data_IF_686691978501
#
_entry.id   IF_686691978501
#
_cell.length_a   1.000
_cell.length_b   1.000
_cell.length_c   1.000
_cell.angle_alpha   90.00
_cell.angle_beta   90.00
_cell.angle_gamma   90.00
#
_symmetry.space_group_name_H-M   'P 1'
#
loop_
_entity.id
_entity.type
_entity.pdbx_description
1 polymer ?
#
# COMPACT_ATOMS: atom_id res chain seq x y z
N UNK A 1 -7.40 58.05 34.60
CA UNK A 1 -6.95 56.36 34.70
C UNK A 1 -8.09 55.61 33.79
N UNK A 2 -7.88 55.46 32.85
CA UNK A 2 -8.56 54.77 31.59
C UNK A 2 -8.54 53.31 31.66
N UNK A 3 -9.99 52.34 31.70
CA UNK A 3 -10.28 51.02 31.74
C UNK A 3 -10.40 50.79 30.65
N UNK A 4 -9.14 50.64 29.69
CA UNK A 4 -9.03 50.00 28.32
C UNK A 4 -8.23 49.43 28.03
N UNK A 5 -7.51 48.38 28.32
CA UNK A 5 -6.70 47.61 27.80
C UNK A 5 -6.92 45.57 28.36
N UNK A 6 -8.08 45.30 28.11
CA UNK A 6 -8.43 43.69 28.62
C UNK A 6 -9.25 43.14 27.59
N UNK A 7 -9.06 43.67 26.81
CA UNK A 7 -10.12 42.79 25.51
C UNK A 7 -9.07 42.70 24.26
N UNK A 8 -7.62 41.65 24.06
CA UNK A 8 -7.21 41.32 23.16
C UNK A 8 -6.16 40.23 22.99
N UNK A 9 -6.48 39.19 23.83
CA UNK A 9 -5.54 38.12 24.11
C UNK A 9 -6.03 36.93 24.51
N UNK A 10 -7.22 36.75 23.47
CA UNK A 10 -8.47 35.61 23.34
C UNK A 10 -8.22 35.15 22.17
N UNK A 11 -8.12 35.45 21.04
CA UNK A 11 -8.25 34.76 19.74
C UNK A 11 -7.29 34.33 18.71
N UNK A 12 -5.79 34.74 19.74
CA UNK A 12 -4.38 34.48 18.38
C UNK A 12 -4.37 32.91 19.04
N UNK A 13 -4.00 32.23 20.36
CA UNK A 13 -3.85 30.97 20.56
C UNK A 13 -4.54 29.96 19.99
N UNK A 14 -5.64 29.84 19.71
CA UNK A 14 -6.77 28.82 19.41
C UNK A 14 -6.24 28.89 17.82
N UNK A 15 -6.24 30.13 16.62
CA UNK A 15 -5.83 29.09 15.57
C UNK A 15 -4.63 28.79 14.97
N UNK A 16 -3.64 29.25 15.84
CA UNK A 16 -2.46 27.82 15.88
C UNK A 16 -2.16 26.87 16.07
N UNK A 17 -3.19 26.35 17.34
CA UNK A 17 -2.90 25.11 17.88
C UNK A 17 -3.89 24.31 16.34
N UNK A 18 -5.28 25.06 16.02
CA UNK A 18 -6.34 24.72 15.27
C UNK A 18 -5.54 24.39 14.00
N UNK A 19 -4.52 25.00 13.61
CA UNK A 19 -3.45 24.68 12.39
C UNK A 19 -2.58 23.60 12.62
N UNK A 20 -1.85 23.62 13.74
CA UNK A 20 -0.86 22.72 13.92
C UNK A 20 -1.69 21.30 14.13
N UNK A 21 -2.70 21.07 14.74
CA UNK A 21 -3.93 19.78 14.50
C UNK A 21 -4.29 19.57 12.97
N UNK A 22 -4.49 20.34 12.38
CA UNK A 22 -4.59 19.99 11.07
C UNK A 22 -3.62 19.47 10.26
N UNK A 23 -2.65 20.08 10.27
CA UNK A 23 -1.41 19.86 9.55
C UNK A 23 -0.59 18.63 10.24
N UNK A 24 -0.74 18.51 11.26
CA UNK A 24 -0.41 16.96 12.02
C UNK A 24 -1.45 15.48 11.59
N UNK A 25 -2.36 15.73 11.30
CA UNK A 25 -3.11 14.09 10.83
C UNK A 25 -2.64 13.96 9.23
N UNK A 26 -2.85 14.93 8.76
CA UNK A 26 -2.28 14.61 6.81
C UNK A 26 -0.52 13.35 6.91
N UNK A 27 0.20 13.93 8.10
CA UNK A 27 1.75 13.39 7.69
C UNK A 27 1.66 12.16 8.69
N UNK A 28 0.75 12.09 9.13
CA UNK A 28 0.26 10.25 9.85
C UNK A 28 -0.33 9.33 9.01
N UNK A 29 -0.88 9.80 7.96
CA UNK A 29 -1.89 8.63 7.42
C UNK A 29 -1.19 7.89 7.10
N UNK A 30 -1.30 6.43 7.18
CA UNK A 30 -0.69 4.96 7.05
C UNK A 30 -1.14 5.05 5.23
N UNK A 31 -0.39 4.73 4.33
CA UNK A 31 -0.69 4.54 3.18
C UNK A 31 -1.68 2.92 3.00
N UNK A 32 -2.40 3.27 2.06
CA UNK A 32 -3.22 1.75 1.91
C UNK A 32 -3.02 0.95 1.41
N UNK A 33 -2.78 -0.50 0.88
CA UNK A 33 -2.26 -0.87 -0.04
C UNK A 33 -2.88 -0.76 -1.10
N UNK A 34 -3.69 -0.25 -1.87
CA UNK A 34 -4.53 0.57 -3.34
C UNK A 34 -3.50 1.31 -3.38
N UNK A 35 -3.04 2.42 -2.56
CA UNK A 35 -2.50 3.46 -2.87
C UNK A 35 -0.73 3.22 -3.12
N UNK A 36 -0.25 1.87 -2.57
CA UNK A 36 1.09 1.85 -2.95
C UNK A 36 0.83 0.71 -3.85
N UNK A 37 0.01 -0.01 -4.64
CA UNK A 37 -0.45 -0.83 -5.55
C UNK A 37 -1.53 -0.74 -6.18
N UNK A 38 -1.61 0.37 -7.10
CA UNK A 38 -2.59 1.02 -7.65
C UNK A 38 -2.98 -0.23 -9.16
N UNK A 39 -4.22 -0.07 -9.42
CA UNK A 39 -4.54 -0.52 -10.40
C UNK A 39 -4.16 -0.11 -11.78
N UNK A 40 -4.34 -1.34 -13.25
CA UNK A 40 -5.30 -2.39 -13.04
C UNK A 40 -4.18 -3.51 -12.53
N UNK A 41 -5.10 -4.89 -12.99
CA UNK A 41 -4.26 -5.52 -12.98
C UNK A 41 -3.47 -6.25 -13.52
N UNK A 42 -1.82 -6.59 -13.92
CA UNK A 42 -1.61 -7.01 -15.08
C UNK A 42 -1.46 -8.67 -14.95
N UNK A 43 -1.68 -9.49 -16.31
CA UNK A 43 -1.92 -11.11 -15.98
C UNK A 43 -1.00 -10.93 -17.33
N UNK A 44 -0.22 -10.35 -18.01
CA UNK A 44 1.37 -10.73 -18.88
C UNK A 44 2.33 -11.45 -18.00
N UNK A 45 2.78 -12.45 -18.17
CA UNK A 45 3.35 -13.52 -17.40
C UNK A 45 5.27 -12.80 -17.58
N UNK A 46 5.73 -12.60 -16.28
CA UNK A 46 6.68 -11.99 -16.16
C UNK A 46 7.79 -13.36 -15.77
N UNK A 47 8.77 -13.58 -16.55
CA UNK A 47 9.85 -14.93 -15.96
C UNK A 47 10.41 -15.00 -14.99
N UNK A 48 10.84 -13.27 -14.54
CA UNK A 48 11.52 -13.13 -13.33
C UNK A 48 10.64 -13.48 -12.00
N UNK A 49 9.52 -13.21 -12.10
CA UNK A 49 8.45 -13.46 -11.32
C UNK A 49 8.31 -15.24 -11.09
N UNK A 50 7.86 -15.58 -12.48
CA UNK A 50 8.13 -16.96 -12.85
C UNK A 50 9.25 -18.13 -11.77
N UNK A 51 10.38 -17.21 -12.26
CA UNK A 51 11.30 -18.07 -11.34
C UNK A 51 11.62 -17.53 -9.65
N UNK A 52 11.18 -16.48 -9.45
CA UNK A 52 11.24 -16.03 -8.06
C UNK A 52 10.65 -16.89 -7.16
N UNK A 53 8.60 -17.20 -7.72
CA UNK A 53 7.94 -17.56 -7.27
C UNK A 53 7.83 -19.75 -7.51
N UNK A 54 8.71 -20.14 -8.13
CA UNK A 54 9.35 -21.32 -8.47
C UNK A 54 10.15 -21.77 -8.15
N UNK A 55 11.70 -20.82 -6.74
CA UNK A 55 12.40 -20.91 -6.29
C UNK A 55 12.21 -20.80 -4.92
N UNK A 56 10.95 -20.59 -4.51
CA UNK A 56 10.34 -20.31 -3.20
C UNK A 56 9.24 -21.57 -3.01
N UNK A 57 8.98 -22.50 -3.92
CA UNK A 57 7.84 -23.26 -4.22
C UNK A 57 6.63 -23.15 -3.84
N UNK A 58 6.97 -21.49 -4.07
CA UNK A 58 4.75 -21.20 -3.88
C UNK A 58 3.79 -22.21 -4.77
N UNK A 59 3.19 -23.04 -4.06
CA UNK A 59 2.23 -24.23 -5.03
C UNK A 59 1.13 -23.36 -5.70
N UNK A 60 0.74 -24.00 -7.09
CA UNK A 60 -0.63 -23.39 -7.17
C UNK A 60 -0.47 -22.01 -7.48
N UNK A 61 0.41 -21.29 -7.87
CA UNK A 61 0.23 -19.84 -8.23
C UNK A 61 -0.15 -19.41 -9.57
N UNK A 62 -0.23 -20.49 -10.50
CA UNK A 62 -0.12 -19.80 -11.67
C UNK A 62 -1.79 -20.11 -12.02
N UNK A 63 -2.40 -19.88 -13.18
CA UNK A 63 -1.70 -18.33 -13.79
C UNK A 63 -1.72 -17.15 -12.14
N UNK A 64 -0.63 -16.12 -12.21
CA UNK A 64 -0.91 -15.19 -11.35
C UNK A 64 -0.98 -13.87 -12.19
N UNK A 65 -1.61 -12.93 -11.04
CA UNK A 65 -1.78 -11.56 -11.17
C UNK A 65 -1.05 -10.64 -10.80
N UNK A 66 -0.15 -9.41 -11.22
CA UNK A 66 0.50 -8.72 -10.10
C UNK A 66 -0.21 -7.28 -10.28
N UNK A 67 1.12 -6.39 -9.47
CA UNK A 67 0.68 -5.02 -9.34
C UNK A 67 2.35 -4.35 -8.92
N UNK A 68 2.67 -3.76 -9.39
CA UNK A 68 3.59 -2.71 -8.85
C UNK A 68 3.98 -1.75 -8.17
N UNK A 69 4.88 -1.85 -7.09
CA UNK A 69 4.70 -0.76 -6.33
C UNK A 69 4.99 0.81 -7.22
N UNK A 70 3.92 1.95 -6.79
CA UNK A 70 4.41 3.24 -7.60
C UNK A 70 4.74 3.75 -6.86
N UNK A 71 5.14 4.00 -5.45
CA UNK A 71 5.47 4.63 -4.48
C UNK A 71 6.89 4.87 -4.91
N UNK A 72 7.54 3.65 -5.05
CA UNK A 72 8.81 3.36 -5.27
C UNK A 72 8.91 2.08 -6.45
N UNK A 73 8.94 2.46 -7.89
CA UNK A 73 9.27 1.99 -8.93
C UNK A 73 10.52 0.88 -9.34
N UNK A 74 11.47 1.77 -8.83
CA UNK A 74 13.04 0.94 -8.78
C UNK A 74 13.57 0.29 -7.88
N UNK A 75 12.58 -0.08 -6.95
CA UNK A 75 13.08 -1.19 -6.32
C UNK A 75 12.60 -2.69 -6.30
N UNK A 76 12.10 -2.46 -7.73
CA UNK A 76 11.50 -3.49 -8.48
C UNK A 76 10.67 -4.27 -7.30
N UNK A 77 9.32 -3.95 -6.95
CA UNK A 77 9.02 -4.96 -5.86
C UNK A 77 7.53 -5.16 -6.48
N UNK A 78 6.91 -6.34 -6.51
CA UNK A 78 5.34 -6.57 -6.85
C UNK A 78 4.62 -7.54 -5.64
N UNK A 79 3.60 -7.04 -6.01
CA UNK A 79 2.23 -7.66 -5.06
C UNK A 79 1.75 -8.67 -6.11
N UNK A 80 1.89 -10.07 -6.04
CA UNK A 80 1.70 -10.69 -6.34
C UNK A 80 0.25 -11.76 -5.81
N UNK A 81 -0.86 -11.83 -7.06
CA UNK A 81 -2.48 -12.35 -6.11
C UNK A 81 -2.17 -13.72 -7.06
N UNK A 82 -2.24 -14.64 -6.35
CA UNK A 82 -2.51 -16.05 -7.30
C UNK A 82 -3.65 -16.59 -7.29
N UNK A 83 -4.09 -17.45 -8.13
CA UNK A 83 -5.82 -17.78 -8.34
C UNK A 83 -6.39 -18.68 -6.99
N UNK A 84 -7.44 -17.77 -6.77
CA UNK A 84 -8.60 -18.71 -5.55
C UNK A 84 -8.55 -20.29 -5.72
N UNK A 85 -8.38 -21.25 -5.21
CA UNK A 85 -9.09 -22.48 -5.30
C UNK A 85 -10.46 -22.58 -4.15
N UNK A 86 -11.43 -22.76 -5.04
CA UNK A 86 -12.85 -22.71 -4.30
C UNK A 86 -13.35 -22.68 -3.08
N UNK A 87 -13.60 -22.28 -2.32
CA UNK A 87 -13.92 -21.65 -0.98
C UNK A 87 -12.65 -20.83 -0.08
N UNK A 88 -11.93 -20.41 -0.34
CA UNK A 88 -10.45 -20.05 -0.47
C UNK A 88 -10.50 -18.66 -0.44
N UNK A 89 -9.94 -17.47 0.39
CA UNK A 89 -9.35 -16.34 -0.16
C UNK A 89 -8.19 -16.45 -0.83
N UNK A 90 -8.10 -15.59 -2.10
CA UNK A 90 -7.05 -15.37 -2.65
C UNK A 90 -5.74 -14.77 -1.94
N UNK A 91 -4.66 -15.49 -2.00
CA UNK A 91 -3.59 -15.01 -1.55
C UNK A 91 -2.65 -14.44 -2.32
N UNK A 92 -1.73 -13.87 -1.71
CA UNK A 92 -0.88 -12.66 -2.15
C UNK A 92 0.63 -12.85 -1.56
N UNK A 93 1.71 -12.54 -2.61
CA UNK A 93 2.82 -12.55 -1.92
C UNK A 93 3.51 -11.38 -2.23
N UNK A 94 4.47 -10.82 -1.90
CA UNK A 94 5.43 -9.51 -2.24
C UNK A 94 7.06 -10.16 -2.82
N UNK A 95 7.20 -9.86 -3.98
CA UNK A 95 8.14 -10.13 -4.80
C UNK A 95 9.29 -9.17 -4.99
N UNK A 96 10.25 -9.08 -5.00
CA UNK A 96 11.76 -8.74 -4.96
C UNK A 96 12.14 -9.08 -6.02
N UNK A 97 12.30 -8.62 -7.21
CA UNK A 97 12.69 -8.89 -8.42
C UNK A 97 14.49 -8.75 -8.34
N UNK A 98 14.71 -7.59 -8.27
CA UNK A 98 16.32 -7.39 -7.97
C UNK A 98 16.44 -8.65 -7.16
N UNK A 99 16.13 -9.00 -5.92
CA UNK A 99 16.56 -10.27 -5.39
C UNK A 99 15.97 -11.40 -6.07
N UNK A 100 15.08 -11.70 -6.60
CA UNK A 100 14.78 -12.56 -7.42
C UNK A 100 13.90 -13.58 -6.53
N UNK A 101 13.54 -13.19 -5.35
CA UNK A 101 12.86 -13.50 -4.25
C UNK A 101 11.48 -13.17 -3.73
N UNK A 102 10.62 -13.96 -2.99
CA UNK A 102 9.62 -13.87 -2.40
C UNK A 102 9.87 -13.25 -1.16
N UNK A 103 9.93 -12.07 -0.44
CA UNK A 103 10.06 -11.71 0.91
C UNK A 103 9.08 -11.19 1.37
N UNK A 104 7.88 -11.80 1.38
CA UNK A 104 6.76 -11.81 2.17
C UNK A 104 5.78 -12.43 1.51
N UNK A 105 4.76 -13.01 2.54
CA UNK A 105 3.42 -13.72 2.21
C UNK A 105 3.72 -15.38 2.47
N UNK A 106 2.70 -16.11 2.18
CA UNK A 106 1.21 -16.02 2.18
C UNK A 106 0.77 -14.76 2.97
N UNK A 107 -0.42 -14.02 2.35
CA UNK A 107 -1.22 -13.47 3.21
C UNK A 107 -2.32 -12.91 2.23
N UNK A 108 -3.80 -12.85 3.13
CA UNK A 108 -5.18 -12.54 2.55
C UNK A 108 -4.63 -11.36 1.64
N UNK A 109 -5.38 -11.39 0.14
CA UNK A 109 -5.69 -10.23 -0.38
C UNK A 109 -6.12 -9.22 -0.23
N UNK A 110 -6.08 -8.09 -0.33
CA UNK A 110 -7.09 -6.89 0.64
C UNK A 110 -7.86 -6.94 -0.13
N UNK A 111 -9.15 -6.68 0.41
CA UNK A 111 -10.56 -6.64 -0.60
C UNK A 111 -10.38 -5.49 -1.56
N UNK A 112 -9.76 -4.41 -0.98
CA UNK A 112 -10.36 -2.92 -2.00
C UNK A 112 -9.00 -3.40 -3.28
N UNK A 113 -8.65 -4.26 -3.25
CA UNK A 113 -7.72 -4.70 -4.48
C UNK A 113 -8.21 -5.91 -5.19
N UNK A 114 -9.75 -7.05 -4.96
CA UNK A 114 -9.74 -7.38 -5.18
C UNK A 114 -10.47 -7.87 -6.87
N UNK A 115 -11.73 -6.16 -6.98
CA UNK A 115 -12.00 -6.25 -7.96
C UNK A 115 -12.02 -4.65 -8.36
N UNK A 116 -10.69 -4.00 -8.39
CA UNK A 116 -10.41 -3.15 -8.69
C UNK A 116 -9.76 -3.47 -10.32
N UNK A 117 -10.39 -3.02 -11.63
CA UNK A 117 -10.22 -3.38 -12.87
C UNK A 117 -8.46 -3.19 -13.25
#
# INVERSE_FOLDING_TARGET
MDKRHLLGLAIGGIAIAGLAYWLGSELLRELTQAEVYPGPWQTQPLAELDSSLSSHNVPNCQPYRYRTNQLDPEIGEYLVACPTLAGQQPQAYLVLLPLQKVVSGPFPLDPSLANAP
#
